data_IF_159849396281
#
_entry.id   IF_159849396281
#
_cell.length_a   1.000
_cell.length_b   1.000
_cell.length_c   1.000
_cell.angle_alpha   90.00
_cell.angle_beta   90.00
_cell.angle_gamma   90.00
#
_symmetry.space_group_name_H-M   'P 1'
#
loop_
_entity.id
_entity.type
_entity.pdbx_description
1 polymer ?
#
# COMPACT_ATOMS: atom_id res chain seq x y z
N UNK A 1 3.94 5.85 -18.29
CA UNK A 1 5.32 5.55 -18.04
C UNK A 1 6.44 4.78 -16.91
N UNK A 2 5.52 5.03 -15.36
CA UNK A 2 5.62 4.35 -14.79
C UNK A 2 5.71 2.24 -14.24
N UNK A 3 4.55 2.71 -14.82
CA UNK A 3 4.36 0.75 -14.99
C UNK A 3 5.13 0.31 -16.64
N UNK A 4 5.54 0.83 -17.19
CA UNK A 4 6.34 0.20 -18.23
C UNK A 4 7.91 0.31 -17.63
N UNK A 5 7.81 0.85 -16.93
CA UNK A 5 9.40 1.03 -16.36
C UNK A 5 9.52 -0.25 -14.85
N UNK A 6 8.25 -0.74 -14.44
CA UNK A 6 8.35 -1.11 -13.30
C UNK A 6 8.16 -2.80 -13.91
N UNK A 7 8.15 -2.93 -15.49
CA UNK A 7 7.60 -4.24 -15.90
C UNK A 7 8.82 -4.20 -16.81
N UNK A 8 9.02 -3.41 -17.17
CA UNK A 8 11.55 -3.64 -18.03
C UNK A 8 11.63 -4.07 -16.84
N UNK A 9 11.73 -3.89 -15.46
CA UNK A 9 12.61 -4.02 -14.49
C UNK A 9 12.13 -5.18 -13.67
N UNK A 10 10.79 -6.15 -13.94
CA UNK A 10 10.84 -7.22 -13.52
C UNK A 10 10.40 -7.01 -12.19
N UNK A 11 9.53 -5.85 -11.55
CA UNK A 11 8.77 -5.72 -10.91
C UNK A 11 7.06 -5.58 -10.75
N UNK A 12 6.69 -5.61 -12.03
CA UNK A 12 5.39 -5.47 -11.98
C UNK A 12 4.19 -6.78 -11.56
N UNK A 13 4.95 -7.51 -11.40
CA UNK A 13 3.90 -8.98 -10.53
C UNK A 13 4.27 -8.87 -8.93
N UNK A 14 5.16 -7.97 -8.64
CA UNK A 14 5.26 -7.36 -6.80
C UNK A 14 4.05 -7.24 -6.30
N UNK A 15 3.00 -7.34 -4.98
CA UNK A 15 2.82 -6.87 -4.25
C UNK A 15 3.23 -5.24 -4.49
N UNK A 16 2.29 -4.55 -4.34
CA UNK A 16 2.57 -3.26 -4.26
C UNK A 16 1.60 -2.41 -3.72
N UNK A 17 1.98 -1.58 -2.68
CA UNK A 17 1.19 -0.71 -2.25
C UNK A 17 0.96 1.11 -2.33
N UNK A 18 -0.33 1.24 -2.77
CA UNK A 18 -0.84 2.47 -3.75
C UNK A 18 -0.37 3.54 -1.90
N UNK A 19 0.50 4.63 -2.09
CA UNK A 19 0.24 5.73 -1.12
C UNK A 19 0.53 7.31 -1.72
N UNK A 20 -0.54 8.08 -1.11
CA UNK A 20 -1.19 9.13 -1.98
C UNK A 20 -0.02 9.89 -0.57
N UNK A 21 1.26 10.92 -1.41
CA UNK A 21 2.47 11.64 -0.37
C UNK A 21 1.83 12.84 -0.94
N UNK A 22 2.09 13.46 -0.09
CA UNK A 22 2.35 15.23 -0.12
C UNK A 22 0.95 16.06 0.05
N UNK A 23 0.30 15.17 1.03
CA UNK A 23 -1.37 15.73 1.38
C UNK A 23 -0.56 17.42 2.00
N UNK A 24 0.11 17.41 2.76
CA UNK A 24 0.52 18.84 2.98
C UNK A 24 0.64 20.34 1.90
N UNK A 25 0.24 19.70 0.98
CA UNK A 25 0.47 20.57 -0.44
C UNK A 25 -1.25 20.93 -0.90
N UNK A 26 -2.17 20.04 -0.29
CA UNK A 26 -3.42 20.01 -0.52
C UNK A 26 -4.23 21.45 -0.10
N UNK A 27 -4.71 22.43 -0.65
CA UNK A 27 -5.07 23.56 0.18
C UNK A 27 -6.53 22.94 1.32
N UNK A 28 -6.54 23.45 2.36
CA UNK A 28 -7.40 23.06 3.39
C UNK A 28 -8.88 23.18 3.06
N UNK A 29 -9.61 22.35 3.22
CA UNK A 29 -10.85 22.23 1.96
C UNK A 29 -11.49 20.94 1.40
N UNK A 30 -9.99 19.94 1.24
CA UNK A 30 -10.69 18.39 0.75
C UNK A 30 -10.67 17.59 1.77
N UNK A 31 -11.23 17.77 3.26
CA UNK A 31 -11.75 16.73 4.08
C UNK A 31 -12.41 15.77 3.42
N UNK A 32 -12.87 15.46 2.22
CA UNK A 32 -13.85 14.88 1.86
C UNK A 32 -13.24 13.78 1.05
N UNK A 33 -11.49 14.12 0.91
CA UNK A 33 -10.80 12.59 0.04
C UNK A 33 -10.48 11.72 0.59
N UNK A 34 -10.82 11.72 2.55
CA UNK A 34 -11.20 10.94 3.57
C UNK A 34 -11.82 9.43 3.09
N UNK A 35 -12.69 9.76 1.72
CA UNK A 35 -13.58 8.53 1.73
C UNK A 35 -13.89 8.02 -0.06
N UNK A 36 -13.09 9.19 -0.43
CA UNK A 36 -13.26 8.29 -1.62
C UNK A 36 -13.19 7.25 -2.22
N UNK A 37 -13.78 5.78 -2.66
CA UNK A 37 -13.62 5.31 -3.20
C UNK A 37 -13.03 5.02 -4.52
N UNK A 38 -11.64 5.02 -4.37
CA UNK A 38 -11.15 4.58 -6.01
C UNK A 38 -11.43 3.33 -6.41
N UNK A 39 -12.23 3.49 -7.38
CA UNK A 39 -12.58 2.13 -8.35
C UNK A 39 -11.97 1.23 -8.65
N UNK A 40 -11.91 -0.15 -8.67
CA UNK A 40 -11.76 -1.32 -8.53
C UNK A 40 -10.36 -1.80 -7.34
N UNK A 41 -10.66 -3.42 -7.58
CA UNK A 41 -9.94 -4.09 -6.20
C UNK A 41 -9.17 -4.55 -6.25
N UNK A 42 -8.39 -4.23 -7.08
CA UNK A 42 -6.62 -4.66 -7.27
C UNK A 42 -5.81 -3.33 -6.79
N UNK A 43 -5.88 -2.26 -6.51
CA UNK A 43 -5.32 -1.09 -6.47
C UNK A 43 -6.20 -0.39 -5.45
N UNK A 44 -6.64 -0.91 -4.00
CA UNK A 44 -7.03 0.56 -3.32
C UNK A 44 -5.83 1.43 -2.61
N UNK A 45 -5.86 2.55 -2.78
CA UNK A 45 -5.13 3.81 -1.95
C UNK A 45 -5.02 3.57 -0.56
N UNK A 46 -3.94 2.58 0.22
CA UNK A 46 -4.82 2.29 1.30
C UNK A 46 -4.20 3.51 2.61
N UNK A 47 -3.11 4.54 1.69
CA UNK A 47 -2.95 5.48 2.80
C UNK A 47 -2.60 6.79 2.51
N UNK A 48 -3.22 7.75 2.83
CA UNK A 48 -2.54 9.04 2.29
C UNK A 48 -1.46 9.52 3.73
N UNK A 49 -0.92 10.41 3.06
CA UNK A 49 0.26 11.13 4.29
C UNK A 49 0.93 12.35 3.78
N UNK A 50 1.50 13.06 4.40
CA UNK A 50 2.43 13.78 4.23
C UNK A 50 3.95 13.27 4.73
N UNK A 51 4.94 12.63 4.32
CA UNK A 51 6.50 12.84 4.42
C UNK A 51 7.10 13.51 4.80
N UNK A 52 7.04 14.58 4.28
CA UNK A 52 7.88 15.95 4.95
C UNK A 52 6.91 16.72 6.19
N UNK A 53 5.84 16.38 6.97
CA UNK A 53 5.04 16.62 8.16
C UNK A 53 5.28 15.27 9.18
N UNK A 54 5.68 14.29 8.62
CA UNK A 54 5.59 13.29 9.59
C UNK A 54 4.14 12.80 9.55
N UNK A 55 3.43 13.28 9.19
CA UNK A 55 1.64 12.82 8.95
C UNK A 55 1.44 11.60 8.45
N UNK A 56 0.61 11.18 9.06
CA UNK A 56 -0.21 9.61 8.95
C UNK A 56 0.76 8.00 8.99
N UNK A 57 2.08 8.40 9.35
CA UNK A 57 3.23 7.51 8.95
C UNK A 57 2.90 6.50 9.91
N UNK A 58 2.18 6.18 10.79
CA UNK A 58 1.47 5.29 11.50
C UNK A 58 0.77 4.08 10.92
N UNK A 59 -0.05 5.06 10.25
CA UNK A 59 -1.23 4.25 9.67
C UNK A 59 -0.44 3.60 8.45
N UNK A 60 0.66 4.48 7.42
CA UNK A 60 1.82 3.27 6.61
C UNK A 60 2.46 2.50 7.10
N UNK A 61 2.92 2.32 8.04
CA UNK A 61 3.72 1.21 8.94
C UNK A 61 2.50 0.24 9.24
N UNK A 62 1.55 0.46 9.58
CA UNK A 62 0.22 -0.74 10.13
C UNK A 62 -0.20 -1.23 8.47
N UNK A 63 -0.33 -0.63 7.62
CA UNK A 63 -0.67 -1.05 6.48
C UNK A 63 0.37 -2.47 5.86
N UNK A 64 1.59 -1.44 5.82
CA UNK A 64 2.90 -2.38 5.51
C UNK A 64 3.00 -3.74 6.13
N UNK A 65 2.64 -4.08 7.71
CA UNK A 65 2.33 -4.97 8.59
C UNK A 65 1.20 -6.02 7.89
N UNK A 66 0.21 -5.43 8.05
CA UNK A 66 -0.91 -5.99 7.43
C UNK A 66 -0.66 -6.80 6.17
N UNK A 67 0.08 -6.33 5.10
CA UNK A 67 0.35 -6.83 3.60
C UNK A 67 1.47 -7.94 4.11
N UNK A 68 2.44 -7.85 4.45
CA UNK A 68 3.74 -8.86 4.72
C UNK A 68 3.49 -10.24 5.35
N UNK A 69 2.31 -9.51 6.59
CA UNK A 69 1.32 -11.10 7.14
C UNK A 69 0.47 -11.78 5.99
N UNK A 70 0.06 -11.12 4.79
CA UNK A 70 -0.64 -11.86 4.01
C UNK A 70 0.21 -12.54 3.08
N UNK A 71 1.57 -11.93 3.01
CA UNK A 71 2.05 -12.27 2.00
C UNK A 71 2.80 -13.94 2.61
N UNK A 72 2.85 -13.76 3.82
CA UNK A 72 3.98 -15.00 4.77
C UNK A 72 2.92 -16.01 5.28
N UNK A 73 1.55 -15.88 4.62
CA UNK A 73 0.44 -17.31 5.12
C UNK A 73 0.78 -18.71 4.45
N UNK A 74 1.79 -18.41 3.13
CA UNK A 74 1.94 -19.70 2.45
C UNK A 74 3.43 -20.20 4.25
N UNK A 75 3.91 -19.90 4.87
CA UNK A 75 4.70 -21.05 5.13
C UNK A 75 4.33 -22.02 6.74
N UNK A 76 2.95 -21.84 6.95
CA UNK A 76 2.38 -22.63 7.90
C UNK A 76 2.00 -23.94 7.99
N UNK A 77 1.71 -23.99 6.00
CA UNK A 77 1.61 -25.61 5.94
C UNK A 77 2.15 -26.47 5.65
N UNK A 78 3.48 -26.29 5.71
CA UNK A 78 4.76 -26.99 5.49
C UNK A 78 4.73 -28.21 6.78
N UNK A 79 4.62 -27.79 7.89
CA UNK A 79 4.61 -28.53 8.76
C UNK A 79 4.31 -30.07 9.90
N UNK A 80 2.83 -30.19 8.71
CA UNK A 80 1.66 -31.38 9.26
C UNK A 80 1.90 -32.47 7.93
N UNK A 81 3.02 -32.54 7.49
CA UNK A 81 3.08 -33.77 6.80
C UNK A 81 4.33 -34.99 7.33
N UNK A 82 4.01 -35.59 8.33
CA UNK A 82 5.56 -36.11 8.65
C UNK A 82 4.87 -37.04 10.62
N UNK A 83 3.82 -37.62 10.79
CA UNK A 83 3.98 -38.48 12.01
C UNK A 83 2.84 -39.93 11.94
#
# INVERSE_FOLDING_TARGET
VVEKTLDDIGLGDKPRLMVVNKMDLLPDGLDGLDSSPIPDKELQASVLISAAKGWNLDLLLQEIEIQLMDIDRPLMNIGAAGA
#
